data_IF_421180141225
#
_entry.id   IF_421180141225
#
_cell.length_a   1.000
_cell.length_b   1.000
_cell.length_c   1.000
_cell.angle_alpha   90.00
_cell.angle_beta   90.00
_cell.angle_gamma   90.00
#
_symmetry.space_group_name_H-M   'P 1'
#
loop_
_entity.id
_entity.type
_entity.pdbx_description
1 polymer ?
#
# COMPACT_ATOMS: atom_id res chain seq x y z
N UNK A 1 -4.32 25.42 1.81
CA UNK A 1 -4.04 24.25 2.05
C UNK A 1 -3.62 23.92 3.48
N UNK A 2 -3.74 22.77 4.29
CA UNK A 2 -3.63 22.73 6.01
C UNK A 2 -2.60 23.04 6.15
N UNK A 3 -2.24 23.28 7.38
CA UNK A 3 -0.62 23.51 8.05
C UNK A 3 -0.26 22.00 8.10
N UNK A 4 0.88 22.13 8.33
CA UNK A 4 1.91 20.75 8.13
C UNK A 4 1.50 19.97 9.43
N UNK A 5 1.57 20.37 10.47
CA UNK A 5 1.03 20.02 11.87
C UNK A 5 -0.38 19.46 11.63
N UNK A 6 -0.77 19.96 11.41
CA UNK A 6 -2.68 19.51 11.07
C UNK A 6 -2.60 18.67 10.40
N UNK A 7 -2.23 18.46 9.27
CA UNK A 7 -1.59 17.19 8.22
C UNK A 7 -1.47 15.86 9.01
N UNK A 8 -0.38 16.32 9.72
CA UNK A 8 0.60 15.51 10.54
C UNK A 8 -0.64 14.84 11.76
N UNK A 9 -1.18 15.80 12.76
CA UNK A 9 -1.95 15.15 13.68
C UNK A 9 -3.24 14.36 13.22
N UNK A 10 -3.94 14.98 11.88
CA UNK A 10 -4.77 14.19 11.43
C UNK A 10 -4.64 12.59 10.89
N UNK A 11 -3.41 12.47 10.15
CA UNK A 11 -2.91 11.56 9.29
C UNK A 11 -2.71 10.46 10.65
N UNK A 12 -2.37 10.71 11.69
CA UNK A 12 -2.06 9.60 12.90
C UNK A 12 -3.52 9.63 13.41
N UNK A 13 -4.21 10.63 13.88
CA UNK A 13 -5.71 10.14 14.13
C UNK A 13 -6.79 9.37 13.13
N UNK A 14 -6.26 9.30 11.83
CA UNK A 14 -6.77 8.15 11.15
C UNK A 14 -6.69 6.64 11.38
N UNK A 15 -5.23 6.85 12.15
CA UNK A 15 -4.92 5.32 12.16
C UNK A 15 -5.54 4.65 13.71
N UNK A 16 -5.77 5.82 14.84
CA UNK A 16 -5.99 5.79 16.31
C UNK A 16 -7.10 6.07 16.37
N UNK A 17 -8.75 5.06 16.36
CA UNK A 17 -10.04 5.47 16.45
C UNK A 17 -10.24 6.32 18.13
N UNK A 18 -9.64 6.53 19.40
CA UNK A 18 -9.74 6.87 20.07
C UNK A 18 -8.79 8.33 20.20
N UNK A 19 -8.12 8.55 19.80
CA UNK A 19 -6.97 9.47 19.41
C UNK A 19 -8.19 11.13 18.96
N UNK A 20 -7.75 11.61 20.13
CA UNK A 20 -8.51 13.34 20.63
C UNK A 20 -6.74 14.05 20.07
N UNK A 21 -8.17 15.13 19.18
CA UNK A 21 -6.77 16.15 18.19
C UNK A 21 -7.86 17.34 18.97
N UNK A 22 -7.05 18.05 20.17
CA UNK A 22 -7.27 19.79 20.16
C UNK A 22 -7.32 20.31 19.79
N UNK A 23 -8.27 21.08 19.67
CA UNK A 23 -8.31 22.61 18.72
C UNK A 23 -7.27 23.49 18.42
N UNK A 24 -6.63 23.77 17.99
CA UNK A 24 -5.31 24.87 17.65
C UNK A 24 -4.17 24.63 18.69
N UNK A 25 -4.09 22.97 18.96
CA UNK A 25 -3.26 22.56 19.41
C UNK A 25 -2.22 21.76 19.08
N UNK A 26 -0.68 21.75 19.05
CA UNK A 26 0.12 20.77 17.92
C UNK A 26 0.40 19.51 18.52
N UNK A 27 -0.34 18.77 19.04
CA UNK A 27 -0.57 17.52 20.04
C UNK A 27 -1.92 16.49 19.46
N UNK A 28 -1.24 15.26 19.83
CA UNK A 28 -2.75 14.40 19.95
C UNK A 28 -2.31 13.10 20.68
N UNK A 29 -3.61 12.77 21.73
CA UNK A 29 -3.61 12.13 22.65
C UNK A 29 -4.69 11.52 22.97
N UNK A 30 -4.36 9.72 23.36
CA UNK A 30 -5.21 8.98 23.90
C UNK A 30 -4.91 8.45 25.15
N UNK A 31 -6.61 7.85 25.89
CA UNK A 31 -6.35 7.92 27.03
C UNK A 31 -6.36 6.41 27.18
N UNK A 32 -5.00 6.10 28.10
CA UNK A 32 -5.09 4.54 27.98
C UNK A 32 -5.49 3.96 29.17
N UNK A 33 -5.70 4.49 30.34
CA UNK A 33 -6.61 4.47 31.18
C UNK A 33 -6.94 5.43 32.13
N UNK A 34 -7.16 5.53 33.03
CA UNK A 34 -7.22 6.49 34.64
C UNK A 34 -6.32 6.84 34.63
N UNK A 35 -5.35 8.14 34.48
CA UNK A 35 -4.43 8.77 34.81
C UNK A 35 -3.29 8.15 34.11
N UNK A 36 -3.10 7.74 33.03
CA UNK A 36 -2.13 7.41 32.02
C UNK A 36 -2.82 8.31 30.68
N UNK A 37 -1.67 8.47 29.54
CA UNK A 37 -1.84 9.49 28.84
C UNK A 37 -1.05 8.95 27.87
N UNK A 38 -0.93 8.78 26.29
CA UNK A 38 -0.45 8.49 25.40
C UNK A 38 -0.67 8.98 24.34
N UNK A 39 0.49 10.13 23.65
CA UNK A 39 0.13 10.99 22.40
C UNK A 39 1.37 10.43 21.95
N UNK A 40 1.05 12.38 21.37
CA UNK A 40 2.37 13.08 20.10
C UNK A 40 2.55 14.60 20.65
N UNK A 41 3.57 15.16 20.42
CA UNK A 41 3.50 16.34 20.47
C UNK A 41 4.29 17.24 19.10
N UNK A 42 4.03 17.80 18.54
CA UNK A 42 4.59 18.51 17.32
C UNK A 42 5.52 19.45 17.99
N UNK A 43 7.05 19.79 17.85
CA UNK A 43 7.49 20.83 18.75
C UNK A 43 8.58 21.39 17.43
N UNK A 44 9.26 22.97 17.13
CA UNK A 44 10.04 23.19 15.95
C UNK A 44 10.88 22.25 15.32
N UNK A 45 11.50 20.69 16.26
CA UNK A 45 12.97 20.55 15.81
C UNK A 45 12.20 19.08 16.12
N UNK A 46 11.91 18.39 16.59
CA UNK A 46 11.09 16.97 16.90
C UNK A 46 9.96 16.65 16.52
N UNK A 47 9.47 15.75 16.60
CA UNK A 47 7.82 15.08 17.07
C UNK A 47 8.10 14.16 18.42
N UNK A 48 7.54 14.81 19.27
CA UNK A 48 8.08 13.96 21.04
C UNK A 48 6.37 12.99 20.73
N UNK A 49 6.61 11.44 20.34
CA UNK A 49 5.92 10.36 20.67
C UNK A 49 6.41 9.90 22.65
N UNK A 50 5.10 10.23 23.33
CA UNK A 50 5.13 9.65 24.66
C UNK A 50 3.76 9.35 25.26
N UNK A 51 4.32 8.49 26.18
CA UNK A 51 3.63 8.30 27.38
C UNK A 51 3.72 9.16 28.74
N UNK A 52 2.56 9.57 29.30
CA UNK A 52 2.98 10.59 30.50
C UNK A 52 1.71 9.70 31.53
N UNK A 53 2.11 10.36 32.80
CA UNK A 53 1.54 9.98 33.87
C UNK A 53 0.95 10.85 34.37
N UNK A 54 -0.68 11.31 34.93
CA UNK A 54 -0.68 12.31 35.10
C UNK A 54 -0.71 12.35 36.89
N UNK A 55 0.57 11.65 37.47
CA UNK A 55 0.56 12.19 38.88
C UNK A 55 -0.23 11.13 39.76
N UNK A 56 -1.69 10.59 39.71
CA UNK A 56 -2.27 10.04 40.49
C UNK A 56 -2.02 8.44 40.95
N UNK A 57 -0.98 7.69 40.30
CA UNK A 57 -0.51 6.84 41.03
C UNK A 57 0.88 6.75 41.06
N UNK A 58 1.74 5.69 41.88
CA UNK A 58 2.89 6.05 42.94
C UNK A 58 3.78 6.14 41.53
N UNK A 59 4.83 7.43 40.95
CA UNK A 59 5.77 6.95 40.37
C UNK A 59 7.10 6.14 40.26
N UNK A 60 7.33 5.29 41.77
CA UNK A 60 8.18 3.97 41.67
C UNK A 60 7.69 2.88 41.20
N UNK A 61 5.75 2.85 41.50
CA UNK A 61 5.48 1.62 40.43
C UNK A 61 5.49 1.93 39.31
N UNK A 62 5.02 2.83 38.62
CA UNK A 62 5.24 3.08 37.10
C UNK A 62 6.94 3.15 36.72
N UNK A 63 7.82 3.89 37.03
CA UNK A 63 9.63 3.58 36.63
C UNK A 63 9.55 2.05 37.13
N UNK A 64 9.07 1.50 37.88
CA UNK A 64 9.36 -0.20 38.29
C UNK A 64 8.27 -1.23 36.57
N UNK A 65 7.38 -0.54 36.64
CA UNK A 65 7.01 -1.14 35.29
C UNK A 65 8.23 -0.86 33.34
N UNK A 66 8.25 0.43 33.95
CA UNK A 66 9.95 0.73 32.69
C UNK A 66 10.47 -0.40 32.51
N UNK A 67 11.34 -0.54 33.78
CA UNK A 67 12.75 -1.06 34.43
C UNK A 67 12.41 -2.74 33.34
N UNK A 68 10.92 -3.12 34.53
CA UNK A 68 11.06 -4.48 34.37
C UNK A 68 10.63 -5.09 32.92
N UNK A 69 9.77 -4.32 32.15
CA UNK A 69 9.42 -4.33 30.82
C UNK A 69 10.78 -4.09 29.96
N UNK A 70 12.08 -3.61 30.22
CA UNK A 70 13.17 -3.03 29.37
C UNK A 70 12.94 -1.81 28.60
N UNK A 71 11.67 -1.18 28.86
CA UNK A 71 11.42 -0.15 27.73
C UNK A 71 12.26 0.97 27.99
N UNK A 72 13.22 1.72 29.30
CA UNK A 72 14.72 2.43 29.43
C UNK A 72 15.54 2.46 27.97
N UNK A 73 16.04 0.77 28.08
CA UNK A 73 16.96 0.36 27.12
C UNK A 73 16.56 0.06 26.21
N UNK A 74 15.41 -0.01 25.64
CA UNK A 74 14.71 -0.39 23.97
C UNK A 74 15.68 0.61 23.23
N UNK A 75 15.27 0.79 21.77
CA UNK A 75 15.56 1.65 21.00
C UNK A 75 14.31 1.25 19.87
N UNK A 76 13.59 2.87 19.23
CA UNK A 76 12.30 2.52 18.49
C UNK A 76 12.74 3.06 17.38
N UNK A 77 12.16 2.97 16.33
CA UNK A 77 12.41 2.96 14.77
C UNK A 77 13.74 3.03 14.36
N UNK A 78 14.47 3.88 13.85
CA UNK A 78 15.75 3.81 13.66
C UNK A 78 17.09 3.78 14.63
N UNK A 79 16.67 3.37 15.76
CA UNK A 79 17.56 3.57 16.87
C UNK A 79 17.37 4.00 18.03
N UNK A 80 16.07 5.03 17.55
CA UNK A 80 16.20 6.07 18.91
C UNK A 80 15.91 5.76 20.25
N UNK A 81 16.42 6.00 20.57
CA UNK A 81 16.60 5.72 22.63
C UNK A 81 15.43 6.49 23.11
N UNK A 82 14.41 5.74 24.37
CA UNK A 82 13.47 6.87 24.79
C UNK A 82 13.78 7.83 25.94
N UNK A 83 13.67 8.68 26.47
CA UNK A 83 14.01 10.01 27.61
C UNK A 83 12.81 9.31 28.89
N UNK A 84 13.33 8.82 29.67
CA UNK A 84 12.45 8.59 30.94
C UNK A 84 12.79 9.42 32.17
N UNK A 85 11.81 10.13 32.32
CA UNK A 85 12.39 11.41 33.43
C UNK A 85 11.00 11.50 34.29
N UNK A 86 10.77 12.11 35.39
CA UNK A 86 9.64 12.95 36.56
C UNK A 86 9.63 14.21 35.67
N UNK A 87 8.92 14.61 36.17
CA UNK A 87 8.27 15.56 36.16
C UNK A 87 8.91 17.07 36.75
N UNK A 88 9.34 17.95 36.26
CA UNK A 88 10.07 19.22 36.93
C UNK A 88 9.22 19.92 37.82
N UNK A 89 7.42 19.74 37.60
CA UNK A 89 6.71 20.74 38.30
C UNK A 89 5.88 19.85 39.54
N UNK A 90 5.71 18.43 39.37
CA UNK A 90 5.21 17.10 39.83
C UNK A 90 5.85 15.99 39.45
N UNK A 91 6.75 15.40 40.38
CA UNK A 91 7.60 14.77 40.85
C UNK A 91 6.86 13.36 40.76
N UNK A 92 5.59 13.45 41.44
CA UNK A 92 4.83 11.99 40.44
C UNK A 92 4.45 11.41 38.97
N UNK A 93 4.54 12.77 38.27
CA UNK A 93 4.51 12.56 36.87
C UNK A 93 5.70 11.87 36.84
N UNK A 94 5.92 10.84 36.03
CA UNK A 94 6.82 10.15 35.52
C UNK A 94 6.43 10.35 33.36
N UNK A 95 6.99 10.30 32.66
CA UNK A 95 6.85 10.56 31.21
C UNK A 95 8.02 9.71 30.58
N UNK A 96 8.03 9.02 29.29
CA UNK A 96 8.59 8.23 28.45
C UNK A 96 8.70 9.09 27.36
N UNK A 97 9.42 9.83 26.58
CA UNK A 97 9.54 10.82 24.96
C UNK A 97 10.52 10.22 24.60
N UNK A 98 9.73 9.65 22.92
CA UNK A 98 10.64 9.15 22.27
C UNK A 98 10.93 10.61 21.19
N UNK A 99 12.09 10.42 20.93
CA UNK A 99 12.09 12.16 20.13
C UNK A 99 12.50 12.16 18.44
N UNK A 100 11.59 12.20 17.85
CA UNK A 100 11.85 12.09 15.88
C UNK A 100 12.25 13.32 15.64
N UNK A 101 13.53 13.61 15.49
CA UNK A 101 14.09 15.00 15.15
C UNK A 101 13.73 15.65 13.67
N UNK A 102 13.73 16.76 13.49
CA UNK A 102 12.64 17.53 12.14
C UNK A 102 14.03 18.92 12.04
N UNK A 103 14.54 18.59 11.42
CA UNK A 103 15.54 19.74 10.32
C UNK A 103 14.18 20.90 10.14
N UNK A 104 13.23 20.83 9.84
CA UNK A 104 11.83 22.12 9.66
C UNK A 104 10.70 21.28 9.93
N UNK A 105 9.01 21.79 10.64
CA UNK A 105 7.98 21.68 10.88
C UNK A 105 7.51 21.22 8.98
N UNK A 106 7.84 21.83 8.28
CA UNK A 106 8.15 20.79 6.94
C UNK A 106 7.90 19.69 6.92
N UNK A 107 8.74 19.03 7.37
CA UNK A 107 9.08 17.68 7.43
C UNK A 107 7.99 16.77 7.69
N UNK A 108 6.79 17.14 8.41
CA UNK A 108 5.97 16.68 8.93
C UNK A 108 4.99 16.17 7.50
N UNK A 109 5.21 17.19 6.81
CA UNK A 109 4.48 17.00 5.23
C UNK A 109 5.00 15.38 4.77
N UNK A 110 6.51 14.97 4.90
CA UNK A 110 6.69 13.85 4.18
C UNK A 110 6.44 12.50 4.80
N UNK A 111 5.80 11.51 3.67
CA UNK A 111 5.21 10.36 4.15
C UNK A 111 6.03 9.50 4.97
N UNK A 112 7.19 9.48 4.41
CA UNK A 112 8.29 8.56 5.43
C UNK A 112 8.85 9.11 6.72
N UNK A 113 8.36 10.19 7.11
CA UNK A 113 8.38 10.74 8.13
C UNK A 113 7.32 10.37 9.13
N UNK A 114 6.13 10.39 8.30
CA UNK A 114 4.91 10.03 9.12
C UNK A 114 4.62 8.80 9.23
N UNK A 115 5.05 7.56 8.35
CA UNK A 115 5.08 6.16 8.70
C UNK A 115 6.24 6.32 9.70
N UNK A 116 7.47 6.61 9.87
CA UNK A 116 8.48 5.89 11.00
C UNK A 116 7.61 7.03 12.05
N UNK A 117 7.42 7.47 12.15
CA UNK A 117 6.42 8.43 13.58
C UNK A 117 5.67 7.13 14.06
N UNK A 118 4.52 6.47 12.92
CA UNK A 118 3.48 6.08 13.11
C UNK A 118 4.25 4.49 14.05
N UNK A 119 5.12 3.86 13.43
CA UNK A 119 5.98 2.56 13.56
C UNK A 119 6.37 3.05 15.45
N UNK A 120 7.22 4.18 15.29
CA UNK A 120 7.34 4.37 16.49
C UNK A 120 6.11 4.57 17.86
N UNK A 121 5.10 5.03 17.31
CA UNK A 121 3.95 5.44 18.25
C UNK A 121 3.22 4.09 18.13
N UNK A 122 3.54 3.22 17.54
CA UNK A 122 2.77 1.40 17.41
C UNK A 122 3.60 1.02 18.55
N UNK A 123 5.22 0.79 18.44
CA UNK A 123 5.97 0.24 19.22
C UNK A 123 6.01 0.57 20.67
N UNK A 124 6.37 1.97 20.75
CA UNK A 124 6.00 2.33 22.38
C UNK A 124 4.48 2.39 22.83
N UNK A 125 3.41 2.07 22.38
CA UNK A 125 1.63 1.89 22.60
C UNK A 125 2.06 0.88 23.09
N UNK A 126 2.13 -0.43 22.62
CA UNK A 126 2.30 -1.72 22.53
C UNK A 126 3.43 -1.75 24.06
N UNK A 127 4.22 -0.94 24.45
CA UNK A 127 5.22 -1.21 25.30
C UNK A 127 4.47 -1.02 26.73
N UNK A 128 3.14 0.13 26.98
CA UNK A 128 3.15 0.82 27.36
C UNK A 128 1.10 0.57 27.55
N UNK A 129 0.37 -0.36 26.43
CA UNK A 129 -0.35 -0.88 26.78
C UNK A 129 -0.94 -1.98 27.81
N UNK A 130 -0.04 -2.48 28.61
CA UNK A 130 0.00 -3.69 29.53
C UNK A 130 -0.12 -2.50 30.89
N UNK A 131 0.45 -1.79 30.63
CA UNK A 131 0.63 -0.79 32.37
C UNK A 131 -1.17 -0.32 32.75
N UNK A 132 -1.50 -0.56 31.95
CA UNK A 132 -3.41 0.03 31.98
C UNK A 132 -4.47 -1.68 32.31
N UNK A 133 -4.03 -2.73 31.46
CA UNK A 133 -4.58 -3.80 31.56
C UNK A 133 -5.20 -3.52 30.59
N UNK A 134 -5.34 -2.59 29.54
CA UNK A 134 -6.24 -2.27 28.41
C UNK A 134 -5.61 -3.28 27.18
N UNK A 135 -6.90 -4.53 26.47
CA UNK A 135 -6.70 -4.53 25.46
C UNK A 135 -6.60 -3.49 24.18
N UNK A 136 -5.94 -3.74 23.15
CA UNK A 136 -5.80 -2.74 22.16
C UNK A 136 -7.72 -2.71 21.61
N UNK A 137 -8.30 -1.51 21.23
CA UNK A 137 -8.95 -1.16 20.65
C UNK A 137 -8.81 -1.68 18.91
N UNK A 138 -9.63 -3.09 18.73
CA UNK A 138 -9.15 -3.10 17.67
C UNK A 138 -9.21 -2.18 16.24
N UNK A 139 -8.05 -2.52 15.88
CA UNK A 139 -7.56 -2.26 14.40
C UNK A 139 -8.63 -2.72 13.79
N UNK A 140 -9.16 -2.01 12.52
CA UNK A 140 -9.97 -2.37 11.39
C UNK A 140 -9.27 -3.79 10.93
N UNK A 141 -9.09 -4.72 11.49
CA UNK A 141 -8.90 -5.79 10.78
C UNK A 141 -9.48 -6.41 10.27
N UNK A 142 -8.95 -6.96 8.89
CA UNK A 142 -9.77 -8.01 8.04
C UNK A 142 -8.70 -9.11 8.78
N UNK A 143 -9.58 -10.61 9.65
CA UNK A 143 -9.19 -11.54 10.71
C UNK A 143 -8.30 -12.41 9.41
N UNK A 144 -6.99 -12.42 9.79
CA UNK A 144 -6.23 -13.28 9.10
C UNK A 144 -6.32 -14.27 9.44
N UNK A 145 -7.48 -15.90 9.06
CA UNK A 145 -7.02 -16.90 9.67
C UNK A 145 -5.89 -17.52 9.20
N UNK A 146 -4.64 -18.09 9.58
CA UNK A 146 -3.80 -19.30 8.93
C UNK A 146 -4.69 -20.83 8.43
N UNK A 147 -4.14 -21.12 7.12
CA UNK A 147 -4.81 -22.14 6.47
C UNK A 147 -4.23 -22.69 6.11
N UNK A 148 -3.55 -24.26 6.46
CA UNK A 148 -2.36 -25.14 5.84
C UNK A 148 -3.13 -25.69 4.62
N UNK A 149 -1.92 -25.70 4.11
CA UNK A 149 -1.88 -26.23 2.54
C UNK A 149 -2.95 -27.19 2.43
N UNK A 150 -3.91 -26.98 1.68
CA UNK A 150 -4.61 -28.59 0.52
C UNK A 150 -5.39 -27.73 -0.38
N UNK A 151 -5.07 -28.92 -1.26
CA UNK A 151 -5.32 -28.94 -2.89
C UNK A 151 -6.76 -28.05 -3.41
N UNK A 152 -7.09 -27.26 -4.46
CA UNK A 152 -7.48 -26.76 -5.31
C UNK A 152 -9.05 -27.74 -5.61
N UNK A 153 -9.80 -27.72 -5.27
CA UNK A 153 -10.87 -28.53 -5.69
C UNK A 153 -11.82 -26.91 -5.87
N UNK A 154 -12.74 -26.91 -6.83
CA UNK A 154 -13.56 -25.98 -7.57
C UNK A 154 -14.47 -25.84 -6.81
N UNK A 155 -14.54 -24.95 -5.64
CA UNK A 155 -15.11 -24.26 -5.23
C UNK A 155 -14.88 -23.05 -5.58
N UNK A 156 -16.12 -21.80 -6.24
CA UNK A 156 -16.04 -20.97 -6.95
C UNK A 156 -15.40 -19.68 -5.93
N UNK A 157 -14.35 -19.38 -6.31
CA UNK A 157 -13.60 -18.05 -5.19
C UNK A 157 -14.67 -16.76 -5.55
N UNK A 158 -15.58 -16.43 -4.89
CA UNK A 158 -16.28 -14.97 -4.63
C UNK A 158 -14.74 -14.07 -5.09
N UNK A 159 -15.29 -13.54 -6.27
CA UNK A 159 -13.98 -12.14 -6.39
C UNK A 159 -14.89 -10.46 -5.87
N UNK A 160 -14.68 -10.31 -5.36
CA UNK A 160 -14.89 -8.73 -4.67
C UNK A 160 -14.91 -7.78 -5.96
N UNK A 161 -16.17 -7.35 -6.31
CA UNK A 161 -16.19 -6.45 -7.53
C UNK A 161 -17.11 -5.00 -6.87
N UNK A 162 -16.68 -4.19 -7.83
CA UNK A 162 -17.33 -2.85 -7.83
C UNK A 162 -18.08 -2.46 -9.33
N UNK A 163 -19.20 -1.78 -9.32
CA UNK A 163 -19.88 -1.01 -10.51
C UNK A 163 -19.56 -0.25 -10.33
N UNK A 164 -18.90 0.09 -11.74
CA UNK A 164 -18.30 1.75 -12.36
C UNK A 164 -18.83 1.94 -13.74
N UNK A 165 -19.86 2.86 -14.02
CA UNK A 165 -20.90 2.93 -15.26
C UNK A 165 -21.73 1.67 -14.80
N UNK A 166 -21.49 1.50 -16.21
CA UNK A 166 -22.51 -0.19 -16.75
C UNK A 166 -21.23 -1.12 -16.75
N UNK A 167 -20.64 -1.17 -16.25
CA UNK A 167 -19.11 -2.02 -15.85
C UNK A 167 -19.18 -3.03 -14.84
N UNK A 168 -19.45 -4.10 -14.24
CA UNK A 168 -19.29 -4.67 -13.09
C UNK A 168 -17.21 -5.10 -13.30
N UNK A 169 -16.72 -4.47 -12.19
CA UNK A 169 -14.89 -4.60 -12.50
C UNK A 169 -14.86 -5.67 -11.18
N UNK A 170 -13.47 -6.12 -10.81
CA UNK A 170 -13.07 -6.87 -10.12
C UNK A 170 -12.29 -5.40 -9.05
N UNK A 171 -12.54 -5.70 -7.73
CA UNK A 171 -11.97 -4.61 -6.74
C UNK A 171 -10.13 -5.38 -6.28
N UNK A 172 -10.12 -6.62 -6.70
CA UNK A 172 -8.68 -6.91 -6.06
C UNK A 172 -8.15 -7.34 -7.59
N UNK A 173 -6.78 -7.46 -7.76
CA UNK A 173 -5.97 -7.98 -8.81
C UNK A 173 -6.11 -9.33 -8.89
N UNK A 174 -6.24 -9.71 -10.12
CA UNK A 174 -6.32 -11.37 -10.67
C UNK A 174 -5.47 -12.12 -9.78
N UNK A 175 -5.53 -13.30 -9.34
CA UNK A 175 -4.97 -13.70 -8.40
C UNK A 175 -5.08 -15.57 -8.56
N UNK A 176 -4.98 -16.24 -9.86
CA UNK A 176 -4.69 -17.23 -10.38
C UNK A 176 -3.62 -17.75 -10.98
N UNK A 177 -3.37 -19.16 -10.52
CA UNK A 177 -2.58 -20.01 -11.07
C UNK A 177 -2.80 -20.72 -11.82
N UNK A 178 -4.11 -21.17 -12.59
CA UNK A 178 -4.39 -21.60 -13.41
C UNK A 178 -5.47 -20.94 -14.26
N UNK A 179 -5.42 -21.62 -16.04
CA UNK A 179 -6.65 -21.45 -16.81
C UNK A 179 -8.43 -21.73 -16.47
N UNK A 180 -8.57 -21.07 -17.25
CA UNK A 180 -10.28 -21.64 -17.11
C UNK A 180 -10.47 -23.08 -17.32
N UNK A 181 -9.64 -23.73 -18.18
CA UNK A 181 -9.87 -25.38 -18.15
C UNK A 181 -9.16 -26.13 -16.94
N UNK A 182 -8.51 -25.26 -16.00
CA UNK A 182 -7.54 -25.74 -14.94
C UNK A 182 -6.41 -26.23 -15.03
N UNK A 183 -6.06 -25.88 -16.23
CA UNK A 183 -4.37 -26.04 -16.57
C UNK A 183 -3.46 -25.23 -16.03
N UNK A 184 -2.41 -25.74 -15.14
CA UNK A 184 -1.93 -25.03 -14.43
C UNK A 184 -1.09 -24.18 -15.27
N UNK A 185 -0.19 -22.89 -14.82
CA UNK A 185 0.14 -21.78 -15.51
C UNK A 185 1.46 -21.64 -14.78
N UNK A 186 2.66 -21.99 -15.58
CA UNK A 186 4.18 -22.00 -14.63
C UNK A 186 4.30 -20.82 -13.85
N UNK A 187 4.92 -21.32 -12.74
CA UNK A 187 5.21 -19.99 -11.94
C UNK A 187 6.89 -19.63 -12.07
N UNK A 188 7.43 -18.39 -12.72
CA UNK A 188 8.89 -18.15 -12.67
C UNK A 188 9.44 -17.58 -11.31
N UNK A 189 10.43 -18.53 -10.66
CA UNK A 189 10.94 -17.99 -9.23
C UNK A 189 12.21 -17.28 -9.68
N UNK A 190 12.98 -17.45 -10.88
CA UNK A 190 14.16 -16.30 -11.06
C UNK A 190 14.57 -15.77 -12.78
N UNK A 191 14.70 -14.93 -13.18
CA UNK A 191 15.10 -13.73 -14.07
C UNK A 191 14.77 -14.71 -15.05
N UNK A 192 16.02 -15.74 -15.09
CA UNK A 192 16.49 -16.80 -16.15
C UNK A 192 15.30 -17.52 -16.51
N UNK A 193 14.31 -17.91 -16.03
CA UNK A 193 12.82 -18.49 -15.83
C UNK A 193 11.95 -17.91 -16.81
N UNK A 194 11.45 -16.83 -16.56
CA UNK A 194 10.74 -16.09 -17.02
C UNK A 194 11.02 -15.20 -17.95
N UNK A 195 12.72 -14.74 -18.46
CA UNK A 195 13.23 -14.17 -19.76
C UNK A 195 13.07 -15.53 -20.58
N UNK A 196 13.12 -16.73 -20.40
CA UNK A 196 12.92 -17.89 -21.15
C UNK A 196 11.58 -18.09 -21.90
N UNK A 197 10.45 -17.90 -20.71
CA UNK A 197 9.11 -17.97 -21.39
C UNK A 197 8.82 -16.83 -22.09
N UNK A 198 9.37 -15.99 -21.55
CA UNK A 198 9.40 -14.51 -22.92
C UNK A 198 10.00 -14.68 -24.50
N UNK A 199 11.22 -15.50 -24.15
CA UNK A 199 11.57 -16.00 -25.64
C UNK A 199 10.85 -17.17 -26.19
N UNK A 200 10.09 -18.14 -25.40
CA UNK A 200 9.66 -18.97 -25.93
C UNK A 200 8.04 -18.91 -26.41
N UNK A 201 7.76 -17.51 -26.27
CA UNK A 201 6.39 -16.72 -25.74
C UNK A 201 4.84 -17.88 -25.24
N UNK A 202 5.89 -18.08 -23.65
CA UNK A 202 4.62 -19.20 -23.12
C UNK A 202 4.29 -18.02 -21.95
N UNK A 203 3.24 -18.51 -21.67
CA UNK A 203 2.51 -17.91 -20.25
C UNK A 203 3.56 -18.50 -18.96
N UNK A 204 3.81 -17.12 -18.21
CA UNK A 204 3.88 -17.33 -16.88
C UNK A 204 3.64 -16.24 -15.83
N UNK A 205 3.36 -16.71 -14.51
CA UNK A 205 3.22 -15.49 -13.69
C UNK A 205 4.23 -15.93 -12.62
N UNK A 206 4.51 -14.75 -11.85
CA UNK A 206 4.94 -14.07 -10.70
C UNK A 206 4.57 -13.08 -9.59
N UNK A 207 4.98 -13.77 -8.37
CA UNK A 207 4.62 -12.65 -7.34
C UNK A 207 6.08 -11.38 -7.33
N UNK A 208 5.59 -10.25 -6.97
CA UNK A 208 6.50 -9.38 -7.22
C UNK A 208 8.02 -9.71 -6.20
N UNK A 209 8.93 -9.43 -6.84
CA UNK A 209 10.01 -10.37 -5.87
C UNK A 209 10.31 -11.52 -5.62
N UNK A 210 9.46 -12.32 -6.31
CA UNK A 210 9.11 -13.42 -6.44
C UNK A 210 9.22 -13.86 -4.25
N UNK A 211 8.18 -13.27 -4.07
CA UNK A 211 8.00 -13.04 -2.44
C UNK A 211 6.52 -13.92 -2.74
N UNK A 212 5.94 -14.92 -1.74
CA UNK A 212 4.84 -14.75 -1.71
C UNK A 212 3.75 -13.76 -0.82
N UNK A 213 4.14 -13.29 -0.32
CA UNK A 213 3.67 -12.07 0.69
C UNK A 213 3.32 -11.17 0.09
N UNK A 214 3.96 -10.87 -1.06
CA UNK A 214 3.61 -9.95 -2.05
C UNK A 214 1.88 -9.89 -2.73
N UNK A 215 2.14 -11.49 -3.05
CA UNK A 215 0.86 -12.20 -3.72
C UNK A 215 -0.54 -12.38 -3.36
N UNK A 216 -0.23 -12.15 -1.73
CA UNK A 216 -1.72 -11.75 -1.00
C UNK A 216 -1.97 -10.71 -1.24
N UNK A 217 -1.32 -9.57 -1.27
CA UNK A 217 -1.08 -8.06 -1.57
C UNK A 217 -1.79 -7.37 -2.54
N UNK A 218 -0.33 -7.33 -3.55
CA UNK A 218 -0.64 -7.28 -5.25
C UNK A 218 -1.44 -8.41 -5.90
N UNK A 219 -1.67 -9.19 -5.78
CA UNK A 219 -1.65 -9.92 -6.38
C UNK A 219 -0.86 -10.49 -7.64
N UNK A 220 -1.00 -11.30 -8.54
CA UNK A 220 0.31 -12.22 -9.44
C UNK A 220 0.48 -10.95 -10.39
N UNK A 221 1.46 -11.19 -10.82
CA UNK A 221 1.99 -10.20 -12.08
C UNK A 221 1.80 -11.20 -13.73
N UNK A 222 1.49 -11.07 -14.19
CA UNK A 222 1.67 -12.30 -15.58
C UNK A 222 2.25 -11.70 -16.85
N UNK A 223 2.79 -11.90 -17.53
CA UNK A 223 3.37 -12.01 -19.01
C UNK A 223 1.89 -12.00 -19.88
N UNK A 224 2.19 -11.14 -20.69
CA UNK A 224 0.36 -11.21 -21.76
C UNK A 224 0.64 -12.56 -22.33
N UNK A 225 1.66 -13.25 -22.78
CA UNK A 225 1.26 -14.67 -22.88
C UNK A 225 0.12 -15.64 -22.60
N UNK A 226 0.25 -15.18 -20.82
CA UNK A 226 -0.79 -15.33 -19.81
C UNK A 226 -2.22 -14.93 -19.62
N UNK A 227 -1.92 -13.50 -20.26
CA UNK A 227 -3.28 -12.57 -21.00
C UNK A 227 -4.20 -13.03 -21.80
N UNK A 228 -3.15 -13.56 -22.74
CA UNK A 228 -4.05 -13.90 -24.21
C UNK A 228 -3.99 -14.81 -24.71
N UNK A 229 -3.70 -16.42 -23.43
CA UNK A 229 -3.81 -17.74 -23.95
C UNK A 229 -5.41 -18.19 -24.19
N UNK A 230 -5.02 -19.36 -24.89
CA UNK A 230 -5.91 -19.35 -26.11
C UNK A 230 -7.43 -20.07 -24.74
N UNK A 231 -6.90 -20.77 -23.51
CA UNK A 231 -7.29 -21.67 -22.60
C UNK A 231 -7.75 -20.48 -21.34
N UNK A 232 -7.63 -19.39 -21.62
CA UNK A 232 -8.51 -18.08 -20.76
C UNK A 232 -7.31 -18.32 -19.28
N UNK A 233 -7.31 -16.62 -19.02
CA UNK A 233 -7.19 -16.30 -17.60
C UNK A 233 -7.94 -16.40 -16.95
N UNK A 234 -9.19 -15.46 -17.67
CA UNK A 234 -10.15 -14.67 -16.48
C UNK A 234 -11.30 -15.93 -16.12
N UNK A 235 -11.51 -15.77 -14.97
CA UNK A 235 -12.26 -17.02 -14.29
C UNK A 235 -13.69 -17.23 -15.02
N UNK A 236 -14.74 -18.08 -14.79
CA UNK A 236 -15.87 -18.21 -15.17
C UNK A 236 -16.63 -17.33 -14.95
N UNK A 237 -17.54 -16.45 -15.77
CA UNK A 237 -18.20 -15.41 -15.38
C UNK A 237 -17.48 -13.89 -15.59
N UNK A 238 -16.39 -13.90 -16.20
CA UNK A 238 -15.23 -12.42 -16.09
C UNK A 238 -14.34 -13.14 -17.35
N UNK A 239 -13.94 -11.86 -17.81
CA UNK A 239 -12.77 -11.66 -19.11
C UNK A 239 -12.11 -10.51 -18.93
N UNK A 240 -10.76 -10.90 -19.37
CA UNK A 240 -10.28 -9.87 -19.36
C UNK A 240 -9.94 -8.48 -20.21
N UNK A 241 -10.26 -7.32 -19.89
CA UNK A 241 -10.99 -6.08 -20.18
C UNK A 241 -10.35 -6.00 -22.10
N UNK A 242 -11.02 -5.30 -22.58
CA UNK A 242 -10.43 -5.04 -24.20
C UNK A 242 -10.36 -3.74 -23.97
N UNK A 243 -9.39 -3.14 -24.73
CA UNK A 243 -8.84 -1.36 -25.01
C UNK A 243 -10.10 -0.51 -24.54
N UNK A 244 -10.89 -0.67 -25.47
CA UNK A 244 -12.42 -0.10 -25.23
C UNK A 244 -13.08 -0.40 -23.84
N UNK A 245 -12.97 -1.13 -23.19
CA UNK A 245 -13.80 -1.50 -21.69
C UNK A 245 -13.19 -0.53 -20.76
N UNK A 246 -11.10 -0.29 -21.08
CA UNK A 246 -10.92 0.09 -20.01
C UNK A 246 -10.81 1.82 -20.36
N UNK A 247 -11.36 2.35 -21.66
CA UNK A 247 -11.67 3.64 -22.17
C UNK A 247 -13.19 3.88 -21.66
N UNK A 248 -14.11 3.14 -21.68
CA UNK A 248 -15.50 3.47 -21.04
C UNK A 248 -15.35 3.60 -19.74
N UNK A 249 -14.51 2.67 -18.70
CA UNK A 249 -14.09 3.32 -17.57
C UNK A 249 -13.67 4.32 -17.08
N UNK A 250 -12.47 4.63 -17.85
CA UNK A 250 -11.96 6.36 -17.84
C UNK A 250 -12.90 7.43 -18.17
N UNK A 251 -13.63 7.55 -19.77
CA UNK A 251 -14.75 8.32 -20.05
C UNK A 251 -15.66 8.47 -18.99
N UNK A 252 -16.04 7.84 -18.54
CA UNK A 252 -17.42 7.21 -17.75
C UNK A 252 -16.89 7.99 -16.38
N UNK A 253 -15.55 8.16 -15.15
CA UNK A 253 -14.74 8.46 -14.40
C UNK A 253 -14.20 9.79 -15.03
N UNK A 254 -13.97 10.54 -16.05
CA UNK A 254 -13.79 11.84 -16.32
C UNK A 254 -15.36 12.82 -16.31
N UNK A 255 -16.37 11.73 -16.83
CA UNK A 255 -18.01 12.46 -17.01
C UNK A 255 -17.79 12.96 -18.37
N UNK A 256 -16.33 12.90 -19.38
CA UNK A 256 -16.75 13.17 -20.38
C UNK A 256 -16.36 12.21 -21.84
N UNK A 257 -16.30 11.97 -22.96
CA UNK A 257 -15.92 11.18 -23.57
C UNK A 257 -14.42 11.94 -23.94
N UNK A 258 -13.02 11.01 -23.67
CA UNK A 258 -12.26 11.73 -24.05
C UNK A 258 -11.21 11.18 -25.26
N UNK A 259 -10.75 12.31 -25.51
CA UNK A 259 -10.05 12.69 -27.27
C UNK A 259 -9.10 12.05 -27.45
N UNK A 260 -8.04 12.50 -25.91
CA UNK A 260 -6.48 11.79 -25.68
C UNK A 260 -6.31 10.99 -24.87
N UNK A 261 -5.04 10.44 -25.19
CA UNK A 261 -4.77 9.60 -24.26
C UNK A 261 -3.94 9.61 -22.76
N UNK A 262 -4.59 10.53 -22.44
CA UNK A 262 -3.75 11.30 -20.74
C UNK A 262 -5.59 12.12 -20.28
N UNK A 263 -6.10 11.68 -19.02
CA UNK A 263 -7.05 11.80 -18.26
C UNK A 263 -6.62 12.34 -16.86
N UNK A 264 -6.82 13.77 -16.67
CA UNK A 264 -5.91 14.30 -15.80
C UNK A 264 -6.98 13.86 -14.81
N UNK A 265 -7.47 14.01 -13.26
CA UNK A 265 -8.00 13.24 -12.01
C UNK A 265 -8.39 11.89 -11.95
N UNK A 266 -8.75 10.88 -13.14
CA UNK A 266 -9.05 10.16 -12.92
C UNK A 266 -8.46 9.05 -12.60
N UNK A 267 -6.96 8.85 -12.76
CA UNK A 267 -6.31 8.14 -11.80
C UNK A 267 -6.37 8.23 -11.05
N UNK A 268 -6.60 9.30 -9.67
CA UNK A 268 -6.67 9.32 -8.75
C UNK A 268 -7.78 9.01 -7.89
N UNK A 269 -8.96 8.77 -8.55
CA UNK A 269 -10.86 7.98 -8.79
C UNK A 269 -10.15 6.35 -8.47
N UNK A 270 -9.32 6.27 -9.66
CA UNK A 270 -8.57 4.91 -9.24
C UNK A 270 -8.07 4.11 -8.63
N UNK A 271 -7.21 5.05 -8.14
CA UNK A 271 -6.55 4.27 -6.87
C UNK A 271 -6.91 4.54 -5.47
N UNK A 272 -6.30 3.32 -4.66
CA UNK A 272 -6.64 3.00 -3.17
C UNK A 272 -6.31 4.11 -2.87
N UNK A 273 -7.37 4.30 -1.52
CA UNK A 273 -7.24 5.56 -0.96
C UNK A 273 -5.93 5.70 0.13
N UNK A 274 -5.32 6.80 0.55
CA UNK A 274 -4.05 6.79 1.47
C UNK A 274 -3.05 6.29 0.61
N UNK A 275 -1.90 6.28 1.73
CA UNK A 275 -0.64 5.91 1.39
C UNK A 275 0.58 4.85 1.94
N UNK A 276 -0.37 4.17 2.17
CA UNK A 276 0.05 2.65 2.81
C UNK A 276 0.91 2.04 2.18
N UNK A 277 1.00 1.95 0.70
CA UNK A 277 0.90 1.19 -0.55
C UNK A 277 1.89 1.84 -1.38
N UNK A 278 1.28 3.39 -1.57
CA UNK A 278 1.98 4.16 -2.79
C UNK A 278 2.63 5.18 -1.74
N UNK A 279 3.91 4.95 -2.54
CA UNK A 279 5.40 5.37 -1.62
C UNK A 279 5.48 7.00 -2.12
N UNK A 280 5.11 8.10 -2.79
CA UNK A 280 4.51 9.64 -2.27
C UNK A 280 3.69 9.73 -3.29
N UNK A 281 2.31 10.90 -3.06
CA UNK A 281 2.55 12.01 -3.11
C UNK A 281 1.55 12.68 -1.80
N UNK A 282 1.80 13.79 -1.56
CA UNK A 282 1.17 14.54 -0.09
C UNK A 282 -0.06 15.15 -0.79
N UNK A 283 0.10 15.04 -1.65
CA UNK A 283 -1.31 16.08 -2.29
C UNK A 283 -2.34 14.99 -3.13
N UNK A 284 -1.87 13.95 -3.20
CA UNK A 284 -2.38 13.19 -4.20
C UNK A 284 -4.42 13.03 -4.38
N UNK A 285 -4.37 12.41 -5.65
CA UNK A 285 -5.71 12.69 -5.87
C UNK A 285 -6.32 11.51 -5.79
N UNK A 286 -5.85 10.56 -5.01
CA UNK A 286 -5.94 9.15 -4.51
C UNK A 286 -7.61 8.91 -3.46
N UNK A 287 -8.55 9.13 -4.32
CA UNK A 287 -10.25 9.61 -3.40
C UNK A 287 -10.36 7.83 -3.57
N UNK A 288 -10.01 7.17 -4.31
CA UNK A 288 -11.06 5.89 -4.47
C UNK A 288 -12.33 6.07 -4.82
N UNK A 289 -12.66 7.35 -5.38
CA UNK A 289 -14.19 7.43 -5.22
C UNK A 289 -14.76 6.04 -6.41
N UNK A 290 -14.44 5.32 -7.17
CA UNK A 290 -14.78 4.84 -7.85
C UNK A 290 -15.13 3.00 -7.36
N UNK A 291 -14.07 3.05 -6.15
CA UNK A 291 -14.06 1.66 -5.58
C UNK A 291 -13.14 0.81 -6.33
N UNK A 292 -12.32 1.19 -7.41
CA UNK A 292 -12.01 0.23 -8.53
C UNK A 292 -10.58 0.08 -7.22
N UNK A 293 -10.07 0.76 -6.53
CA UNK A 293 -8.69 0.26 -5.59
C UNK A 293 -7.72 -0.37 -5.79
N UNK A 294 -7.25 0.64 -7.10
CA UNK A 294 -6.00 -0.11 -7.75
C UNK A 294 -4.47 -0.07 -6.62
N UNK A 295 -3.90 -1.06 -6.42
CA UNK A 295 -3.19 -1.32 -5.95
C UNK A 295 -1.69 -0.85 -6.67
N UNK A 296 -0.56 0.02 -6.09
CA UNK A 296 0.95 0.27 -6.77
C UNK A 296 1.64 -1.42 -6.87
N UNK A 297 1.04 -2.34 -7.26
CA UNK A 297 2.14 -3.37 -7.29
C UNK A 297 3.28 -3.48 -8.40
N UNK A 298 3.98 -2.73 -8.40
CA UNK A 298 4.50 -2.38 -9.71
C UNK A 298 4.72 -3.60 -11.36
N UNK A 299 5.35 -3.78 -11.47
CA UNK A 299 5.80 -4.52 -13.09
C UNK A 299 7.25 -5.45 -12.60
N UNK A 300 6.66 -6.35 -13.77
CA UNK A 300 8.64 -7.40 -13.85
C UNK A 300 8.55 -6.87 -15.32
N UNK A 301 10.27 -6.30 -15.79
CA UNK A 301 10.76 -6.04 -16.61
C UNK A 301 11.73 -7.16 -17.38
N UNK A 302 11.41 -7.27 -18.49
CA UNK A 302 12.74 -8.09 -19.25
C UNK A 302 13.99 -7.93 -19.39
N UNK A 303 15.00 -9.19 -19.63
CA UNK A 303 16.04 -8.79 -19.91
C UNK A 303 16.43 -7.68 -20.73
N UNK A 304 16.10 -7.49 -21.91
CA UNK A 304 15.79 -6.89 -23.21
C UNK A 304 16.02 -5.26 -22.19
N UNK A 305 15.08 -5.00 -21.70
CA UNK A 305 15.13 -3.31 -20.95
C UNK A 305 16.44 -3.24 -20.00
N UNK A 306 16.15 -4.02 -19.16
CA UNK A 306 17.50 -4.09 -18.42
C UNK A 306 19.03 -3.89 -18.05
N UNK A 307 19.21 -4.61 -19.94
CA UNK A 307 20.17 -4.26 -20.91
C UNK A 307 20.32 -2.94 -21.32
N UNK A 308 19.22 -1.75 -21.79
CA UNK A 308 19.37 -0.74 -22.04
C UNK A 308 19.53 0.23 -20.87
N UNK A 309 18.74 -0.04 -20.01
CA UNK A 309 19.26 0.29 -18.66
C UNK A 309 20.81 0.64 -17.99
N UNK A 310 22.20 -0.20 -18.51
CA UNK A 310 23.03 -0.33 -18.11
C UNK A 310 23.51 -0.26 -16.63
N UNK A 311 22.58 -0.63 -15.75
CA UNK A 311 22.41 -0.94 -14.33
C UNK A 311 21.93 -2.65 -13.99
N UNK A 312 22.54 -3.27 -13.13
CA UNK A 312 22.15 -4.49 -12.65
C UNK A 312 21.30 -4.20 -11.89
N UNK A 313 20.07 -3.84 -12.28
CA UNK A 313 18.89 -3.10 -11.24
C UNK A 313 18.07 -4.77 -11.06
N UNK A 314 17.41 -4.78 -10.11
CA UNK A 314 16.22 -5.60 -10.16
C UNK A 314 15.30 -6.01 -11.30
N UNK A 315 14.59 -7.09 -11.52
CA UNK A 315 14.23 -7.14 -12.45
C UNK A 315 12.42 -6.81 -12.03
N UNK A 316 12.32 -6.73 -11.33
CA UNK A 316 11.07 -5.68 -10.36
C UNK A 316 11.58 -4.23 -9.95
N UNK A 317 10.15 -3.68 -10.72
CA UNK A 317 10.17 -2.30 -10.79
C UNK A 317 9.49 -1.63 -10.22
N UNK A 318 8.93 -0.22 -9.65
CA UNK A 318 7.66 0.41 -9.32
C UNK A 318 7.03 -0.24 -8.29
N UNK A 319 7.56 -0.55 -7.13
CA UNK A 319 6.47 -1.34 -6.18
C UNK A 319 6.47 -0.11 -5.27
N UNK A 320 4.84 0.39 -5.15
CA UNK A 320 4.65 1.30 -4.28
C UNK A 320 4.15 3.04 -5.50
N UNK A 321 5.03 2.90 -6.28
CA UNK A 321 5.33 4.01 -7.35
C UNK A 321 4.24 3.74 -8.50
N UNK A 322 4.25 2.79 -8.67
CA UNK A 322 3.16 2.68 -9.94
C UNK A 322 1.99 1.57 -10.17
N UNK A 323 0.52 1.63 -10.34
CA UNK A 323 -0.45 0.40 -10.71
C UNK A 323 -0.55 0.54 -12.40
N UNK A 324 -0.20 -1.17 -12.72
CA UNK A 324 0.04 -1.10 -14.55
C UNK A 324 -1.20 -2.46 -14.97
N UNK A 325 -1.78 -2.44 -15.36
CA UNK A 325 -2.92 -3.25 -15.92
C UNK A 325 -3.35 -3.30 -17.54
N UNK A 326 -2.46 -4.84 -17.74
CA UNK A 326 -2.68 -5.00 -18.90
C UNK A 326 -4.42 -5.26 -19.53
N UNK A 327 -4.32 -4.90 -20.47
CA UNK A 327 -5.61 -5.72 -21.79
C UNK A 327 -5.45 -6.85 -22.59
N UNK A 328 -6.35 -7.29 -22.83
CA UNK A 328 -6.43 -8.36 -23.96
C UNK A 328 -6.23 -8.12 -25.32
N UNK A 329 -5.96 -6.44 -25.78
CA UNK A 329 -5.81 -6.04 -26.88
C UNK A 329 -4.00 -5.95 -27.32
N UNK A 330 -3.66 -6.24 -28.51
CA UNK A 330 -2.35 -5.24 -28.75
C UNK A 330 -2.34 -4.23 -28.98
N UNK A 331 -1.06 -3.43 -29.14
CA UNK A 331 -1.53 -2.16 -29.22
C UNK A 331 -1.08 -1.86 -30.77
N UNK A 332 -1.87 -0.57 -31.30
CA UNK A 332 -1.55 -0.28 -32.52
C UNK A 332 -0.90 0.55 -32.71
N UNK A 333 0.46 1.19 -31.78
CA UNK A 333 1.37 1.94 -32.05
C UNK A 333 2.49 1.17 -33.02
N UNK A 334 2.58 1.97 -33.72
CA UNK A 334 3.91 1.78 -34.95
C UNK A 334 5.62 1.89 -34.69
N UNK A 335 5.34 2.56 -33.43
CA UNK A 335 6.63 2.19 -32.88
C UNK A 335 7.59 1.07 -32.27
N UNK A 336 8.68 1.12 -33.73
CA UNK A 336 9.76 0.44 -33.78
C UNK A 336 10.07 -1.21 -33.52
N UNK A 337 9.33 -2.04 -31.77
CA UNK A 337 9.75 -2.95 -32.08
C UNK A 337 8.47 -4.15 -31.77
N UNK A 338 9.10 -5.71 -31.91
CA UNK A 338 8.04 -6.62 -31.89
C UNK A 338 7.01 -6.95 -31.04
N UNK A 339 6.22 -6.77 -31.34
CA UNK A 339 4.69 -6.39 -30.61
C UNK A 339 4.28 -5.91 -29.31
N UNK A 340 3.38 -5.04 -29.30
CA UNK A 340 3.21 -4.37 -27.91
C UNK A 340 1.53 -4.83 -27.45
N UNK A 341 1.80 -4.69 -26.33
CA UNK A 341 0.42 -4.77 -25.51
C UNK A 341 -0.41 -3.48 -24.92
N UNK A 342 -1.37 -3.50 -25.07
CA UNK A 342 -2.18 -2.26 -24.74
C UNK A 342 -2.40 -2.49 -23.45
N UNK A 343 -2.59 -1.00 -22.32
CA UNK A 343 -3.36 -1.48 -20.67
C UNK A 343 -3.18 0.32 -20.42
N UNK A 344 -3.30 0.41 -19.28
CA UNK A 344 -3.06 1.62 -18.39
C UNK A 344 -2.50 1.44 -17.21
N UNK A 345 -1.84 2.59 -16.84
CA UNK A 345 -0.74 2.55 -15.70
C UNK A 345 -1.11 4.34 -14.65
N UNK A 346 -1.23 3.75 -13.70
CA UNK A 346 -1.26 4.95 -12.50
C UNK A 346 -0.24 5.31 -11.92
N UNK A 347 0.39 6.43 -11.66
CA UNK A 347 1.55 6.79 -10.92
C UNK A 347 1.34 7.54 -9.73
N UNK A 348 1.78 7.42 -8.46
CA UNK A 348 1.88 7.96 -7.33
C UNK A 348 1.68 9.08 -7.28
N UNK A 349 2.29 9.77 -7.70
CA UNK A 349 2.64 11.15 -8.17
C UNK A 349 1.91 12.23 -8.71
N UNK A 350 0.80 11.22 -9.64
CA UNK A 350 -0.42 11.87 -10.61
C UNK A 350 -1.79 11.66 -10.16
N UNK A 351 -2.60 12.65 -10.39
CA UNK A 351 -4.28 12.12 -10.71
C UNK A 351 -4.51 11.45 -11.74
N UNK A 352 -3.82 11.76 -12.73
CA UNK A 352 -4.28 11.13 -14.21
C UNK A 352 -3.61 9.65 -14.41
N UNK A 353 -4.36 9.38 -15.48
CA UNK A 353 -4.65 7.12 -15.43
C UNK A 353 -3.91 7.89 -17.37
N UNK A 354 -2.75 7.00 -17.34
CA UNK A 354 -2.24 6.72 -18.77
C UNK A 354 -2.10 5.77 -19.54
N UNK A 355 -2.24 5.72 -20.61
CA UNK A 355 -2.02 4.67 -21.85
C UNK A 355 -0.58 4.25 -21.09
N UNK A 356 -0.55 2.68 -21.37
CA UNK A 356 0.19 2.01 -21.09
C UNK A 356 0.67 0.80 -22.53
N UNK A 357 2.07 1.56 -23.15
CA UNK A 357 2.54 0.48 -24.22
C UNK A 357 3.45 -0.70 -22.93
N UNK A 358 3.48 -1.86 -23.64
CA UNK A 358 4.63 -2.99 -22.81
C UNK A 358 5.21 -3.76 -24.06
N UNK A 359 6.32 -4.51 -23.65
CA UNK A 359 6.71 -5.89 -24.45
C UNK A 359 5.67 -7.06 -23.90
N UNK A 360 5.25 -7.71 -25.06
CA UNK A 360 4.42 -8.98 -24.28
C UNK A 360 5.07 -9.83 -22.89
N UNK A 361 6.61 -9.94 -23.10
CA UNK A 361 7.38 -10.48 -21.93
C UNK A 361 7.24 -9.50 -20.65
N UNK A 362 6.69 -8.58 -20.74
CA UNK A 362 6.56 -7.36 -19.40
C UNK A 362 5.54 -8.13 -18.46
N UNK A 363 5.82 -8.58 -17.35
CA UNK A 363 4.93 -8.93 -16.17
C UNK A 363 3.90 -8.07 -15.47
N UNK A 364 2.33 -8.02 -15.87
CA UNK A 364 1.81 -6.67 -15.48
C UNK A 364 0.70 -7.49 -14.22
N UNK A 365 0.07 -6.74 -13.35
CA UNK A 365 -1.42 -6.87 -12.94
C UNK A 365 -2.49 -7.35 -13.90
N UNK A 366 -3.65 -7.81 -13.26
CA UNK A 366 -4.58 -7.62 -14.31
C UNK A 366 -5.79 -7.43 -13.35
N UNK A 367 -6.69 -7.08 -14.19
CA UNK A 367 -7.95 -6.77 -13.25
C UNK A 367 -9.30 -7.33 -14.40
N UNK A 368 -10.63 -7.89 -14.05
CA UNK A 368 -11.24 -8.72 -14.89
C UNK A 368 -12.85 -7.75 -14.79
N UNK A 369 -13.55 -7.90 -15.95
CA UNK A 369 -15.13 -7.27 -16.00
C UNK A 369 -15.90 -8.53 -15.46
N UNK A 370 -17.27 -8.63 -15.32
CA UNK A 370 -17.52 -9.25 -15.28
C UNK A 370 -18.39 -9.32 -16.58
N UNK A 371 -18.66 -10.78 -16.79
CA UNK A 371 -19.81 -11.10 -18.51
C UNK A 371 -20.97 -10.46 -18.64
#
# INVERSE_FOLDING_TARGET
MSSPIDNYRNYLARNYSDMKLPAGKPYGVIKLAKGYDFGFHVRKDHVSVHFISNGTHDPEEVMGYINDNGIGDKTYGDGLEPDVFRGTRNANVVRCEVHIPLESVDELRKPTLRKHSQRIFDELYNDFSGIAGVERPKQKEDTIETVEEVAETSESKEFKSVIIGNQEWMAENLNVGHFKNSDSIPEAKTDEEWDRAGQENKPVWCFYDNKPENGEKYGRLYNWYAVNDARCLAPEGWHIPNKEEYIELVDYLAGEESEDDIVENVGGKLKETGFENWIEEPDGDATNESGFSALPGGYRSTKYYRLFEKRNESSFKSIGESAIFDSANESDSDGGYDSKTWGIYLEAEDGTVFKSDGAKGVGRSVRCIKD
#
